data_IF_595590408608
#
_entry.id   IF_595590408608
#
_cell.length_a   1.000
_cell.length_b   1.000
_cell.length_c   1.000
_cell.angle_alpha   90.00
_cell.angle_beta   90.00
_cell.angle_gamma   90.00
#
_symmetry.space_group_name_H-M   'P 1'
#
loop_
_entity.id
_entity.type
_entity.pdbx_description
1 polymer ?
#
# COMPACT_ATOMS: atom_id res chain seq x y z
N UNK A 1 -16.14 4.87 3.15
CA UNK A 1 -17.84 4.36 2.94
C UNK A 1 -17.83 4.30 1.46
N UNK A 2 -18.61 3.13 1.33
CA UNK A 2 -18.82 2.65 -0.23
C UNK A 2 -19.96 3.77 -0.58
N UNK A 3 -20.18 4.08 -1.46
CA UNK A 3 -21.10 4.85 -1.26
C UNK A 3 -22.23 3.85 -2.46
N UNK A 4 -23.74 4.71 -1.80
CA UNK A 4 -24.54 3.74 -1.76
C UNK A 4 -25.37 3.79 -3.87
N UNK A 5 -24.57 4.11 -4.76
CA UNK A 5 -24.73 4.70 -5.80
C UNK A 5 -23.37 4.91 -6.29
N UNK A 6 -22.70 4.14 -7.72
CA UNK A 6 -21.67 4.42 -8.53
C UNK A 6 -21.86 5.89 -8.91
N UNK A 7 -21.03 6.83 -9.05
CA UNK A 7 -20.90 7.99 -9.82
C UNK A 7 -20.15 7.94 -10.99
N UNK A 8 -20.99 8.05 -11.89
CA UNK A 8 -20.53 7.91 -13.28
C UNK A 8 -20.03 9.89 -13.85
N UNK A 9 -18.92 9.64 -14.58
CA UNK A 9 -18.21 11.19 -15.18
C UNK A 9 -18.84 10.94 -16.54
N UNK A 10 -19.67 11.70 -16.74
CA UNK A 10 -20.13 12.04 -18.33
C UNK A 10 -19.37 13.49 -19.15
N UNK A 11 -19.07 12.84 -20.44
CA UNK A 11 -17.93 13.99 -20.85
C UNK A 11 -18.67 13.82 -22.16
N UNK A 12 -18.50 14.76 -22.83
CA UNK A 12 -19.40 15.44 -23.72
C UNK A 12 -19.38 16.81 -24.19
N UNK A 13 -18.72 16.98 -25.46
CA UNK A 13 -18.60 19.19 -25.42
C UNK A 13 -20.25 19.37 -26.15
N UNK A 14 -21.02 18.83 -26.39
CA UNK A 14 -22.19 19.08 -27.04
C UNK A 14 -23.15 18.70 -26.09
N UNK A 15 -24.42 19.79 -25.43
CA UNK A 15 -24.98 19.67 -24.09
C UNK A 15 -26.11 19.11 -24.33
N UNK A 16 -26.44 18.28 -25.59
CA UNK A 16 -27.90 17.75 -25.99
C UNK A 16 -27.22 16.35 -25.53
N UNK A 17 -26.37 15.99 -25.73
CA UNK A 17 -25.37 14.35 -25.10
C UNK A 17 -24.89 14.09 -23.93
N UNK A 18 -24.63 15.49 -23.51
CA UNK A 18 -24.32 15.53 -22.00
C UNK A 18 -25.89 15.30 -20.78
N UNK A 19 -27.08 16.16 -21.77
CA UNK A 19 -28.09 15.54 -21.21
C UNK A 19 -28.93 14.28 -21.42
N UNK A 20 -28.93 13.80 -22.23
CA UNK A 20 -29.17 12.15 -23.07
C UNK A 20 -28.20 11.26 -21.91
N UNK A 21 -26.98 11.37 -21.94
CA UNK A 21 -26.33 10.61 -20.64
C UNK A 21 -26.93 10.56 -19.62
N UNK A 22 -26.91 11.86 -19.09
CA UNK A 22 -27.23 12.31 -17.55
C UNK A 22 -28.93 11.37 -17.12
N UNK A 23 -29.83 11.73 -18.08
CA UNK A 23 -30.95 10.75 -17.90
C UNK A 23 -30.96 9.84 -18.13
N UNK A 24 -30.55 8.79 -18.98
CA UNK A 24 -30.48 7.66 -18.98
C UNK A 24 -29.63 6.95 -17.96
N UNK A 25 -28.55 7.32 -17.56
CA UNK A 25 -27.72 7.07 -16.24
C UNK A 25 -28.33 6.83 -14.91
N UNK A 26 -29.19 8.47 -14.69
CA UNK A 26 -29.72 8.46 -13.16
C UNK A 26 -30.86 7.40 -13.36
N UNK A 27 -31.91 7.04 -14.48
CA UNK A 27 -33.06 6.39 -14.81
C UNK A 27 -32.54 4.89 -14.31
N UNK A 28 -31.23 4.56 -14.74
CA UNK A 28 -30.08 3.42 -14.40
C UNK A 28 -29.71 3.27 -12.94
N UNK A 29 -30.26 4.58 -11.95
CA UNK A 29 -30.00 4.50 -10.90
C UNK A 29 -28.76 4.62 -10.19
N UNK A 30 -27.90 5.27 -11.22
CA UNK A 30 -26.29 6.05 -11.22
C UNK A 30 -26.18 7.51 -10.77
N UNK A 31 -25.26 7.58 -9.54
CA UNK A 31 -25.13 9.40 -9.87
C UNK A 31 -24.38 9.69 -10.45
N UNK A 32 -24.34 10.84 -11.64
CA UNK A 32 -23.57 11.45 -12.54
C UNK A 32 -23.22 12.55 -12.28
N UNK A 33 -21.99 12.97 -12.79
CA UNK A 33 -20.91 14.81 -12.74
C UNK A 33 -20.79 14.89 -14.55
N UNK A 34 -21.11 15.76 -14.28
CA UNK A 34 -20.56 15.95 -16.12
C UNK A 34 -19.43 17.36 -16.48
N UNK A 35 -18.61 16.92 -17.60
CA UNK A 35 -17.68 17.65 -18.02
C UNK A 35 -18.25 17.93 -19.51
N UNK A 36 -17.98 19.11 -19.82
CA UNK A 36 -18.00 19.98 -21.08
C UNK A 36 -16.86 19.33 -22.01
N UNK A 37 -15.58 19.30 -21.32
CA UNK A 37 -14.09 19.32 -22.55
C UNK A 37 -13.25 18.63 -21.70
N UNK A 38 -12.43 17.73 -22.45
CA UNK A 38 -11.42 17.04 -21.84
C UNK A 38 -10.44 17.87 -20.48
N UNK A 39 -10.26 19.10 -20.50
CA UNK A 39 -9.58 19.90 -19.65
C UNK A 39 -10.52 19.51 -18.21
N UNK A 40 -11.70 19.82 -18.30
CA UNK A 40 -12.36 19.26 -17.08
C UNK A 40 -12.44 18.43 -17.01
N UNK A 41 -12.67 17.52 -18.00
CA UNK A 41 -12.82 15.86 -17.52
C UNK A 41 -11.76 15.06 -16.53
N UNK A 42 -10.04 15.49 -16.58
CA UNK A 42 -8.99 15.32 -15.97
C UNK A 42 -9.27 15.96 -14.16
N UNK A 43 -10.08 17.35 -14.55
CA UNK A 43 -10.41 17.95 -13.78
C UNK A 43 -11.35 17.37 -12.60
N UNK A 44 -12.32 16.72 -13.16
CA UNK A 44 -13.35 16.00 -12.69
C UNK A 44 -13.08 14.64 -11.97
N UNK A 45 -12.34 13.89 -12.65
CA UNK A 45 -11.52 12.61 -12.25
C UNK A 45 -11.07 12.99 -10.49
N UNK A 46 -10.04 14.08 -10.32
CA UNK A 46 -8.93 13.94 -9.45
C UNK A 46 -10.03 14.84 -8.29
N UNK A 47 -11.23 15.59 -8.68
CA UNK A 47 -12.61 16.44 -7.56
C UNK A 47 -13.28 15.53 -6.77
N UNK A 48 -14.03 14.06 -7.77
CA UNK A 48 -15.25 14.01 -7.75
C UNK A 48 -14.80 12.16 -7.47
N UNK A 49 -13.84 11.45 -7.99
CA UNK A 49 -13.42 10.04 -7.91
C UNK A 49 -14.58 9.05 -8.11
N UNK A 50 -14.55 9.36 -9.54
CA UNK A 50 -16.01 8.69 -10.19
C UNK A 50 -15.39 7.07 -10.56
N UNK A 51 -16.50 6.31 -10.52
CA UNK A 51 -16.39 4.73 -10.70
C UNK A 51 -16.61 4.13 -12.04
N UNK A 52 -16.89 5.31 -12.89
CA UNK A 52 -16.98 4.96 -14.42
C UNK A 52 -16.48 6.24 -15.28
N UNK A 53 -15.88 6.24 -16.27
CA UNK A 53 -16.04 8.10 -17.11
C UNK A 53 -16.60 7.44 -18.31
N UNK A 54 -17.85 7.85 -18.71
CA UNK A 54 -18.21 8.00 -20.37
C UNK A 54 -17.68 8.75 -20.84
N UNK A 55 -16.82 9.13 -22.10
CA UNK A 55 -16.26 9.97 -22.82
C UNK A 55 -16.24 10.22 -24.26
N UNK A 56 -17.03 11.54 -24.78
CA UNK A 56 -16.57 10.88 -26.28
C UNK A 56 -15.27 11.58 -27.08
N UNK A 57 -15.07 11.28 -27.53
CA UNK A 57 -13.81 11.13 -28.40
C UNK A 57 -13.95 12.58 -28.95
N UNK A 58 -14.54 13.56 -29.85
CA UNK A 58 -14.49 14.18 -30.76
C UNK A 58 -15.07 15.21 -30.35
N UNK A 59 -14.19 15.87 -29.18
CA UNK A 59 -14.18 16.92 -28.61
C UNK A 59 -12.79 18.04 -28.77
N UNK A 60 -13.67 19.27 -28.97
CA UNK A 60 -11.99 20.54 -29.41
C UNK A 60 -11.19 20.72 -28.52
N UNK A 61 -10.29 20.81 -28.68
CA UNK A 61 -8.74 21.09 -27.43
C UNK A 61 -8.21 19.56 -27.35
N UNK A 62 -8.76 19.74 -26.18
CA UNK A 62 -8.39 17.70 -25.54
C UNK A 62 -9.00 16.66 -26.12
N UNK A 63 -8.57 16.21 -26.87
CA UNK A 63 -9.26 14.86 -27.36
C UNK A 63 -9.98 13.62 -26.20
N UNK A 64 -10.75 12.99 -26.42
CA UNK A 64 -11.53 11.62 -25.62
C UNK A 64 -9.87 10.73 -25.89
N UNK A 65 -8.99 10.66 -26.95
CA UNK A 65 -8.09 9.60 -26.87
C UNK A 65 -6.86 10.63 -25.95
N UNK A 66 -6.41 11.32 -26.12
CA UNK A 66 -5.70 12.43 -25.10
C UNK A 66 -5.92 12.26 -23.78
N UNK A 67 -7.34 12.35 -23.34
CA UNK A 67 -7.61 12.44 -22.03
C UNK A 67 -7.70 10.71 -21.32
N UNK A 68 -7.82 9.67 -22.02
CA UNK A 68 -7.67 8.58 -22.05
C UNK A 68 -6.22 8.44 -21.87
N UNK A 69 -5.21 8.74 -22.46
CA UNK A 69 -3.78 8.84 -22.48
C UNK A 69 -3.01 9.33 -21.44
N UNK A 70 -3.47 10.91 -20.99
CA UNK A 70 -3.51 11.50 -19.84
C UNK A 70 -3.84 10.77 -18.52
N UNK A 71 -4.90 10.13 -18.03
CA UNK A 71 -5.73 9.19 -17.26
C UNK A 71 -4.54 7.97 -16.95
N UNK A 72 -4.62 7.59 -17.97
CA UNK A 72 -3.57 6.25 -17.76
C UNK A 72 -2.08 6.38 -17.31
N UNK A 73 -1.45 7.82 -17.63
CA UNK A 73 0.16 7.88 -17.48
C UNK A 73 -0.39 8.25 -15.88
N UNK A 74 -1.70 8.14 -15.28
CA UNK A 74 -1.34 8.42 -13.72
C UNK A 74 -1.58 6.86 -13.13
N UNK A 75 -0.73 6.64 -12.49
CA UNK A 75 -0.64 5.46 -11.66
C UNK A 75 -2.19 5.11 -10.65
N UNK A 76 -2.80 6.45 -9.78
CA UNK A 76 -4.16 6.17 -9.20
C UNK A 76 -5.02 5.99 -10.30
N UNK A 77 -5.01 6.03 -11.28
CA UNK A 77 -6.17 5.73 -12.15
C UNK A 77 -6.00 5.01 -13.69
N UNK A 78 -5.07 3.93 -12.89
CA UNK A 78 -5.03 2.52 -13.78
C UNK A 78 -6.34 1.51 -13.41
N UNK A 79 -7.05 1.84 -12.57
CA UNK A 79 -7.63 0.75 -12.00
C UNK A 79 -9.56 1.67 -12.72
N UNK A 80 -9.39 2.70 -13.08
CA UNK A 80 -10.73 3.34 -13.59
C UNK A 80 -11.10 3.11 -14.72
N UNK A 81 -12.63 2.66 -15.12
CA UNK A 81 -12.80 2.22 -16.21
C UNK A 81 -13.30 3.27 -16.97
N UNK A 82 -12.90 3.33 -18.40
CA UNK A 82 -13.57 4.13 -19.26
C UNK A 82 -14.29 3.85 -20.58
N UNK A 83 -15.38 4.19 -21.07
CA UNK A 83 -16.07 3.88 -21.82
C UNK A 83 -15.88 4.77 -22.94
N UNK A 84 -15.80 5.07 -23.80
CA UNK A 84 -15.51 6.05 -24.96
C UNK A 84 -17.49 5.89 -25.36
N UNK A 85 -17.86 6.58 -25.40
CA UNK A 85 -18.90 7.28 -26.26
C UNK A 85 -19.15 7.61 -27.71
N UNK A 86 -18.94 7.28 -29.12
CA UNK A 86 -18.28 8.42 -29.93
C UNK A 86 -18.93 8.26 -31.21
N UNK A 87 -19.43 8.61 -32.71
CA UNK A 87 -19.34 9.04 -33.30
C UNK A 87 -19.00 7.88 -34.14
N UNK A 88 -17.37 7.65 -33.44
CA UNK A 88 -16.48 6.76 -34.30
C UNK A 88 -16.95 5.33 -34.71
N UNK A 89 -17.17 5.19 -35.78
CA UNK A 89 -17.59 3.68 -35.57
C UNK A 89 -16.66 3.06 -36.84
N UNK A 90 -15.58 3.16 -36.90
CA UNK A 90 -14.66 2.35 -37.93
C UNK A 90 -13.91 1.40 -37.27
N UNK A 91 -13.57 0.14 -37.51
CA UNK A 91 -12.55 -0.55 -36.79
C UNK A 91 -11.04 -0.42 -36.67
N UNK A 92 -10.52 0.71 -37.01
CA UNK A 92 -9.24 1.15 -36.62
C UNK A 92 -9.51 2.47 -35.75
N UNK A 93 -10.30 3.33 -35.78
CA UNK A 93 -10.62 4.29 -34.93
C UNK A 93 -10.98 3.33 -32.99
N UNK A 94 -11.98 2.25 -33.39
CA UNK A 94 -12.34 1.81 -32.14
C UNK A 94 -10.52 0.86 -31.37
N UNK A 95 -10.15 0.05 -32.30
CA UNK A 95 -8.28 0.18 -32.17
C UNK A 95 -7.85 1.06 -31.43
N UNK A 96 -7.15 2.46 -32.09
CA UNK A 96 -7.11 3.64 -31.40
C UNK A 96 -7.67 3.67 -29.98
N UNK A 97 -8.96 3.90 -30.02
CA UNK A 97 -9.65 4.36 -28.39
C UNK A 97 -8.94 3.12 -27.28
N UNK A 98 -8.95 1.70 -27.85
CA UNK A 98 -8.66 0.52 -26.89
C UNK A 98 -7.39 0.74 -26.67
N UNK A 99 -6.60 0.80 -27.20
CA UNK A 99 -5.23 0.97 -27.64
C UNK A 99 -4.48 2.17 -26.53
N UNK A 100 -5.42 3.40 -26.38
CA UNK A 100 -5.05 4.66 -25.30
C UNK A 100 -5.60 4.41 -24.57
N UNK A 101 -5.67 3.11 -24.03
CA UNK A 101 -6.21 2.18 -22.91
C UNK A 101 -7.68 2.42 -22.13
N UNK A 102 -8.63 2.85 -23.15
CA UNK A 102 -9.97 3.07 -22.73
C UNK A 102 -10.34 1.22 -22.33
N UNK A 103 -11.41 0.87 -21.82
CA UNK A 103 -11.76 -0.65 -21.29
C UNK A 103 -13.16 -0.83 -22.64
N UNK A 104 -13.65 -0.32 -22.65
CA UNK A 104 -14.38 -0.45 -24.00
C UNK A 104 -14.96 0.94 -25.07
N UNK A 105 -16.09 0.58 -25.57
CA UNK A 105 -17.22 1.25 -26.82
C UNK A 105 -18.27 1.12 -26.84
N UNK A 106 -18.96 2.48 -26.78
CA UNK A 106 -20.28 2.38 -27.75
C UNK A 106 -20.28 3.37 -28.79
N UNK A 107 -20.77 3.30 -29.87
CA UNK A 107 -21.09 3.80 -30.91
C UNK A 107 -22.47 4.59 -30.91
N UNK A 108 -22.41 6.14 -31.26
CA UNK A 108 -23.56 6.79 -31.35
C UNK A 108 -24.14 6.33 -32.87
N UNK A 109 -25.30 6.27 -33.16
CA UNK A 109 -26.79 6.65 -31.89
C UNK A 109 -26.58 5.27 -31.20
N UNK A 110 -27.01 4.96 -29.96
CA UNK A 110 -26.97 3.78 -28.92
C UNK A 110 -28.22 3.82 -28.32
N UNK A 111 -28.49 2.44 -28.34
CA UNK A 111 -29.91 3.00 -27.28
C UNK A 111 -29.91 2.20 -25.78
N UNK A 112 -30.59 2.43 -25.18
CA UNK A 112 -30.24 2.49 -23.36
C UNK A 112 -29.92 0.93 -22.88
N UNK A 113 -30.63 -0.03 -23.27
CA UNK A 113 -30.14 -1.35 -23.42
C UNK A 113 -28.62 -1.42 -23.40
N UNK A 114 -27.68 -0.76 -24.31
CA UNK A 114 -26.59 -1.26 -24.57
C UNK A 114 -25.60 -0.42 -23.95
N UNK A 115 -26.15 1.08 -23.73
CA UNK A 115 -25.32 1.87 -22.50
C UNK A 115 -25.20 0.77 -21.60
N UNK A 116 -26.56 0.50 -20.29
CA UNK A 116 -26.81 -0.35 -19.81
C UNK A 116 -26.35 -1.69 -19.60
N UNK A 117 -25.90 -2.30 -20.46
CA UNK A 117 -25.26 -3.60 -20.41
C UNK A 117 -23.54 -3.11 -20.28
N UNK A 118 -22.76 -2.34 -21.54
CA UNK A 118 -21.38 -2.14 -21.00
C UNK A 118 -21.54 -1.45 -19.50
N UNK A 119 -21.86 -0.26 -19.32
CA UNK A 119 -21.73 0.32 -17.87
C UNK A 119 -21.71 -0.25 -17.05
N UNK A 120 -22.97 -1.44 -16.67
CA UNK A 120 -22.67 -2.17 -15.54
C UNK A 120 -21.86 -3.62 -15.70
N UNK A 121 -21.32 -4.08 -16.91
CA UNK A 121 -20.27 -4.73 -16.98
C UNK A 121 -19.12 -4.32 -16.55
N UNK A 122 -18.51 -3.00 -16.85
CA UNK A 122 -17.55 -2.30 -16.78
C UNK A 122 -17.85 -1.77 -15.21
N UNK A 123 -18.59 -1.23 -14.55
CA UNK A 123 -18.80 -1.43 -12.65
C UNK A 123 -18.73 -2.61 -12.16
N UNK A 124 -19.27 -3.78 -12.95
CA UNK A 124 -19.07 -5.10 -12.02
C UNK A 124 -17.59 -5.58 -11.93
N UNK A 125 -16.94 -5.16 -13.09
CA UNK A 125 -15.35 -5.25 -13.26
C UNK A 125 -14.53 -4.82 -12.01
N UNK A 126 -15.02 -3.44 -12.05
CA UNK A 126 -14.34 -2.21 -11.19
C UNK A 126 -14.53 -3.17 -9.67
N UNK A 127 -15.81 -3.40 -9.30
CA UNK A 127 -16.33 -3.52 -8.24
C UNK A 127 -15.64 -5.13 -7.85
N UNK A 128 -15.12 -5.94 -8.64
CA UNK A 128 -14.61 -7.12 -8.52
C UNK A 128 -12.47 -6.61 -8.19
N UNK A 129 -12.46 -5.89 -9.31
CA UNK A 129 -10.82 -5.35 -8.64
C UNK A 129 -10.84 -4.77 -7.25
N UNK A 130 -11.82 -4.02 -6.94
CA UNK A 130 -11.65 -3.52 -5.86
C UNK A 130 -11.71 -4.17 -4.45
N UNK A 131 -12.85 -5.39 -5.01
CA UNK A 131 -12.65 -6.28 -3.71
C UNK A 131 -11.80 -7.38 -3.78
N UNK A 132 -10.82 -7.24 -4.78
CA UNK A 132 -9.68 -8.26 -5.09
C UNK A 132 -8.54 -7.94 -4.26
N UNK A 133 -8.36 -6.49 -4.31
CA UNK A 133 -7.57 -5.09 -3.84
C UNK A 133 -7.93 -5.21 -1.81
N UNK A 134 -8.96 -4.99 -1.64
CA UNK A 134 -9.40 -5.23 -0.28
C UNK A 134 -8.92 -6.80 0.49
N UNK A 135 -9.22 -7.39 -0.51
CA UNK A 135 -8.84 -8.78 0.07
C UNK A 135 -7.23 -9.08 0.13
N UNK A 136 -6.49 -8.48 -0.82
CA UNK A 136 -5.02 -8.38 -0.77
C UNK A 136 -4.35 -7.59 0.25
N UNK A 137 -4.90 -6.66 0.51
CA UNK A 137 -4.45 -5.83 1.68
C UNK A 137 -4.48 -6.05 3.09
N UNK A 138 -5.36 -7.38 3.12
CA UNK A 138 -5.74 -8.15 4.15
C UNK A 138 -4.60 -9.11 5.01
N UNK A 139 -3.70 -9.59 3.59
CA UNK A 139 -2.88 -10.76 3.27
C UNK A 139 -1.20 -10.09 3.39
N UNK A 140 -1.46 -8.63 2.87
CA UNK A 140 0.27 -8.40 2.38
C UNK A 140 -0.48 -6.43 2.65
N UNK A 141 0.78 -6.01 2.76
CA UNK A 141 1.08 -4.66 3.24
C UNK A 141 0.38 -3.65 1.70
N UNK A 142 0.30 -2.60 2.36
CA UNK A 142 -0.68 -1.51 0.98
C UNK A 142 0.41 -1.16 0.22
N UNK A 143 1.65 -1.26 0.74
CA UNK A 143 2.42 -0.57 -0.67
C UNK A 143 2.69 -2.27 -1.73
N UNK A 144 2.54 -3.42 -1.00
CA UNK A 144 2.45 -4.82 -1.83
C UNK A 144 1.67 -4.52 -2.80
N UNK A 145 0.14 -4.63 -2.03
CA UNK A 145 -0.59 -4.81 -2.48
C UNK A 145 -0.81 -3.39 -3.94
N UNK A 146 -0.71 -2.67 -3.97
CA UNK A 146 -1.00 -1.52 -4.75
C UNK A 146 0.32 -1.60 -6.08
N UNK A 147 1.35 -2.53 -5.73
CA UNK A 147 2.52 -2.73 -6.75
C UNK A 147 1.98 -4.11 -7.26
N UNK A 148 1.33 -5.31 -6.63
CA UNK A 148 0.24 -6.26 -7.41
C UNK A 148 -0.42 -5.49 -8.09
N UNK A 149 -1.57 -4.94 -7.95
CA UNK A 149 -2.35 -4.43 -8.44
C UNK A 149 -1.96 -3.79 -9.67
N UNK A 150 -1.07 -2.83 -9.72
CA UNK A 150 -0.64 -2.07 -10.70
C UNK A 150 -0.26 -3.06 -12.29
N UNK A 151 0.54 -4.11 -11.48
CA UNK A 151 0.22 -4.52 -12.69
C UNK A 151 0.28 -6.15 -12.54
N UNK A 152 -0.51 -6.84 -12.74
CA UNK A 152 -0.67 -7.86 -11.76
C UNK A 152 -0.22 -9.05 -12.57
N UNK A 153 0.06 -8.78 -14.23
CA UNK A 153 0.69 -10.14 -15.33
C UNK A 153 2.18 -9.88 -14.92
N UNK A 154 3.28 -8.89 -14.44
CA UNK A 154 4.51 -8.43 -14.88
C UNK A 154 4.57 -9.23 -13.26
N UNK A 155 4.89 -10.42 -13.19
CA UNK A 155 5.89 -10.99 -12.25
C UNK A 155 7.78 -11.06 -12.41
N UNK A 156 7.74 -9.79 -12.06
CA UNK A 156 9.34 -9.66 -12.25
C UNK A 156 9.90 -10.38 -11.06
N UNK A 157 10.30 -11.51 -11.43
CA UNK A 157 11.31 -12.32 -10.44
C UNK A 157 12.24 -12.23 -9.89
N UNK A 158 13.23 -10.69 -10.76
CA UNK A 158 14.24 -10.11 -10.21
C UNK A 158 13.95 -9.33 -9.23
N UNK A 159 14.42 -9.19 -7.73
CA UNK A 159 14.97 -8.08 -6.91
C UNK A 159 15.58 -6.81 -7.94
N UNK A 160 15.63 -5.75 -7.13
CA UNK A 160 16.71 -4.67 -7.42
C UNK A 160 17.22 -4.44 -6.05
N UNK A 161 19.01 -3.71 -6.54
CA UNK A 161 19.30 -3.12 -5.34
C UNK A 161 18.76 -2.31 -4.75
N UNK A 162 18.34 -2.28 -3.44
CA UNK A 162 17.66 -0.87 -2.62
C UNK A 162 18.35 -0.88 -1.60
N UNK A 163 18.70 0.31 -1.26
CA UNK A 163 19.40 0.82 0.36
C UNK A 163 17.81 0.88 1.01
N UNK A 164 17.86 0.17 2.40
CA UNK A 164 16.68 -0.12 2.69
C UNK A 164 16.92 -0.28 4.30
N UNK A 165 15.82 0.51 5.88
CA UNK A 165 16.11 0.18 6.64
C UNK A 165 15.28 -0.82 7.25
N UNK A 166 15.49 -1.75 8.07
CA UNK A 166 14.91 -3.25 8.27
C UNK A 166 14.81 -3.27 9.92
N UNK A 167 13.39 -3.40 10.54
CA UNK A 167 12.74 -3.47 11.81
C UNK A 167 12.96 -4.90 11.83
N UNK A 168 13.29 -5.47 13.52
CA UNK A 168 12.58 -6.57 13.81
C UNK A 168 11.88 -6.24 15.21
N UNK A 169 10.96 -6.43 15.58
CA UNK A 169 10.60 -6.03 16.80
C UNK A 169 9.66 -7.75 17.44
N UNK A 170 9.59 -7.94 19.00
CA UNK A 170 9.20 -9.30 19.46
C UNK A 170 8.87 -9.13 20.87
N UNK A 171 7.72 -9.57 21.29
CA UNK A 171 7.76 -9.54 22.62
C UNK A 171 7.98 -10.39 23.81
N UNK A 172 8.94 -9.36 24.92
CA UNK A 172 9.60 -9.64 25.48
C UNK A 172 8.66 -10.64 26.84
N UNK A 173 9.16 -11.96 27.14
CA UNK A 173 8.17 -12.53 27.96
C UNK A 173 7.00 -13.52 27.24
N UNK A 174 6.70 -13.16 25.98
CA UNK A 174 5.38 -13.68 25.18
C UNK A 174 5.49 -14.88 25.80
N UNK A 175 6.43 -15.74 25.86
CA UNK A 175 6.18 -17.72 25.95
C UNK A 175 5.93 -17.71 27.28
N UNK A 176 6.24 -16.92 28.45
CA UNK A 176 5.68 -17.15 29.59
C UNK A 176 4.42 -16.78 29.35
N UNK A 177 4.15 -15.86 29.19
CA UNK A 177 2.47 -15.34 29.16
C UNK A 177 1.68 -16.37 28.89
N UNK A 178 2.05 -16.80 27.27
CA UNK A 178 1.05 -17.61 26.23
C UNK A 178 0.97 -18.72 27.43
N UNK A 179 1.54 -19.37 27.92
CA UNK A 179 1.73 -20.58 28.28
C UNK A 179 1.10 -20.69 30.12
N UNK A 180 0.89 -19.48 30.64
CA UNK A 180 0.01 -19.10 31.97
C UNK A 180 -1.16 -18.84 31.95
N UNK A 181 -1.68 -19.08 30.30
CA UNK A 181 -2.85 -18.05 30.27
C UNK A 181 -3.48 -18.95 29.22
N UNK A 182 -4.81 -19.19 28.98
CA UNK A 182 -5.85 -19.78 28.46
C UNK A 182 -5.61 -19.50 26.65
N UNK A 183 -5.77 -20.39 25.80
CA UNK A 183 -5.36 -20.16 24.51
C UNK A 183 -6.06 -18.69 24.20
N UNK A 184 -7.26 -18.33 24.25
CA UNK A 184 -7.74 -17.30 23.45
C UNK A 184 -7.22 -15.94 24.32
N UNK A 185 -7.08 -15.55 25.74
CA UNK A 185 -6.29 -14.91 26.07
C UNK A 185 -4.56 -14.62 25.64
N UNK A 186 -4.05 -15.78 24.99
CA UNK A 186 -2.75 -15.51 24.40
C UNK A 186 -3.02 -14.99 23.31
N UNK A 187 -4.26 -15.48 22.33
CA UNK A 187 -4.33 -14.53 20.88
C UNK A 187 -5.08 -13.76 21.18
N UNK A 188 -5.93 -13.08 22.09
CA UNK A 188 -6.09 -11.38 22.18
C UNK A 188 -4.95 -10.83 22.11
N UNK A 189 -3.77 -11.00 23.13
CA UNK A 189 -2.55 -10.73 23.50
C UNK A 189 -1.79 -10.41 21.95
N UNK A 190 -1.38 -11.38 21.33
CA UNK A 190 -0.77 -11.47 20.29
C UNK A 190 -1.32 -10.63 19.29
N UNK A 191 -2.87 -11.28 18.65
CA UNK A 191 -3.24 -9.78 17.47
C UNK A 191 -3.90 -8.39 18.14
N UNK A 192 -3.82 -8.09 19.12
CA UNK A 192 -3.64 -6.53 19.73
C UNK A 192 -2.45 -5.84 19.58
N UNK A 193 -1.42 -7.06 20.14
CA UNK A 193 0.33 -6.73 19.73
C UNK A 193 0.38 -6.46 18.51
N UNK A 194 0.15 -7.45 17.48
CA UNK A 194 0.48 -7.23 15.88
C UNK A 194 -0.03 -6.16 15.60
N UNK A 195 -1.75 -6.24 16.00
CA UNK A 195 -1.71 -4.75 15.50
C UNK A 195 -1.30 -3.25 15.55
N UNK A 196 -0.64 -3.31 17.23
CA UNK A 196 0.27 -2.00 17.25
C UNK A 196 1.14 -1.98 16.56
N UNK A 197 2.01 -2.90 16.00
CA UNK A 197 3.28 -3.39 16.00
C UNK A 197 2.76 -2.82 14.03
N UNK A 198 1.75 -3.38 13.90
CA UNK A 198 1.50 -2.84 12.45
C UNK A 198 1.11 -2.05 11.55
N UNK A 199 0.28 -1.10 12.93
CA UNK A 199 0.00 0.30 12.56
C UNK A 199 1.23 0.98 12.78
N UNK A 200 2.07 0.92 13.90
CA UNK A 200 3.46 1.63 14.26
C UNK A 200 4.17 1.92 13.17
N UNK A 201 4.37 0.75 12.09
CA UNK A 201 4.97 0.59 10.98
C UNK A 201 4.47 1.18 9.85
N UNK A 202 3.13 1.06 9.34
CA UNK A 202 2.49 1.39 8.67
C UNK A 202 2.55 3.21 8.77
N UNK A 203 2.12 3.96 9.82
CA UNK A 203 2.21 5.43 10.05
C UNK A 203 3.35 6.27 9.45
N UNK A 204 4.50 5.33 9.70
CA UNK A 204 5.74 5.79 8.74
C UNK A 204 5.99 5.59 7.43
N UNK A 205 5.00 5.12 6.85
CA UNK A 205 5.47 4.96 5.52
C UNK A 205 5.86 3.48 5.24
N UNK A 206 6.31 2.45 6.54
CA UNK A 206 7.01 0.69 6.30
C UNK A 206 6.09 -0.19 5.89
N UNK A 207 6.85 -0.96 5.61
CA UNK A 207 6.52 -1.90 4.80
C UNK A 207 6.13 -3.09 5.54
N UNK A 208 5.29 -3.84 6.16
CA UNK A 208 5.50 -4.98 6.98
C UNK A 208 5.45 -6.34 6.26
N UNK A 209 7.21 -7.10 6.33
CA UNK A 209 7.06 -7.96 5.73
C UNK A 209 6.41 -9.28 6.03
N UNK A 210 6.55 -9.73 7.35
CA UNK A 210 6.37 -11.19 8.13
C UNK A 210 6.08 -11.10 9.26
N UNK A 211 4.90 -11.68 9.85
CA UNK A 211 4.98 -11.68 11.25
C UNK A 211 5.22 -13.19 11.50
N UNK A 212 6.16 -13.09 12.70
CA UNK A 212 6.98 -14.36 13.06
C UNK A 212 6.42 -14.75 14.10
N UNK A 213 5.50 -14.90 14.27
CA UNK A 213 4.67 -15.62 15.73
C UNK A 213 4.47 -14.69 16.70
N UNK A 214 4.84 -13.97 17.44
CA UNK A 214 5.03 -12.70 18.32
C UNK A 214 6.24 -11.60 17.84
N UNK A 215 6.78 -11.84 16.71
CA UNK A 215 7.38 -11.15 16.06
C UNK A 215 6.81 -10.11 15.04
N UNK A 216 7.27 -8.79 14.66
CA UNK A 216 7.06 -8.31 13.74
C UNK A 216 8.39 -7.38 12.71
N UNK A 217 8.55 -8.24 11.52
CA UNK A 217 9.05 -7.93 10.49
C UNK A 217 8.97 -7.00 9.52
N UNK A 218 9.69 -5.58 9.49
CA UNK A 218 9.52 -4.47 8.56
C UNK A 218 10.44 -3.97 7.90
N UNK A 219 10.19 -3.18 7.01
CA UNK A 219 11.45 -2.58 6.25
C UNK A 219 10.96 -1.24 5.59
N UNK A 220 11.43 -0.39 5.36
CA UNK A 220 11.62 1.10 4.97
C UNK A 220 12.25 1.27 3.90
N UNK A 221 11.96 1.59 2.92
CA UNK A 221 12.79 2.16 1.58
C UNK A 221 12.20 1.14 0.39
N UNK A 222 11.58 -0.06 0.75
CA UNK A 222 10.52 -1.03 -0.33
C UNK A 222 9.02 -1.10 -0.12
N UNK A 223 8.74 -0.91 -1.03
CA UNK A 223 8.28 -0.44 -2.38
C UNK A 223 8.46 0.60 -2.89
N UNK A 224 8.44 1.59 -1.98
CA UNK A 224 7.93 2.92 -1.59
C UNK A 224 9.61 3.47 -1.47
N UNK A 225 10.68 3.97 -1.83
CA UNK A 225 11.53 4.92 -1.29
C UNK A 225 11.54 6.40 -0.93
N UNK A 226 11.93 6.77 0.27
CA UNK A 226 12.12 7.74 0.63
C UNK A 226 13.54 8.26 1.40
N UNK A 227 13.80 9.67 1.44
CA UNK A 227 15.58 9.87 1.60
C UNK A 227 15.27 10.01 3.22
N UNK A 228 14.33 10.04 3.96
CA UNK A 228 14.34 9.71 5.32
C UNK A 228 13.86 8.18 5.79
N UNK A 229 13.95 7.33 5.13
CA UNK A 229 13.52 5.96 5.48
C UNK A 229 14.19 5.36 7.25
N UNK A 230 15.27 5.49 7.26
CA UNK A 230 16.13 5.44 8.58
C UNK A 230 15.60 6.25 9.56
N UNK A 231 15.12 7.24 9.81
CA UNK A 231 14.43 8.18 10.27
C UNK A 231 13.12 7.64 10.75
N UNK A 232 12.30 7.42 9.54
CA UNK A 232 11.30 6.55 9.97
C UNK A 232 11.07 5.47 10.12
N UNK A 233 11.98 4.46 10.25
CA UNK A 233 12.17 2.80 10.81
C UNK A 233 12.44 3.64 12.30
N UNK A 234 12.93 4.21 13.16
CA UNK A 234 13.56 4.72 14.32
C UNK A 234 12.22 5.32 14.59
N UNK A 235 11.37 6.11 14.33
CA UNK A 235 10.21 6.67 14.77
C UNK A 235 9.05 5.54 14.40
N UNK A 236 9.09 4.92 13.77
CA UNK A 236 7.81 3.99 13.74
C UNK A 236 8.50 2.60 15.34
N UNK A 237 10.07 2.39 15.53
CA UNK A 237 9.80 1.86 16.53
C UNK A 237 9.64 2.34 18.02
N UNK A 238 10.39 3.71 18.12
CA UNK A 238 10.06 4.60 19.68
C UNK A 238 8.25 4.64 19.84
N UNK A 239 7.55 4.58 18.50
CA UNK A 239 6.18 4.67 18.68
C UNK A 239 5.69 3.30 19.05
N UNK A 240 6.30 2.18 18.51
CA UNK A 240 5.54 1.30 18.95
C UNK A 240 6.15 0.87 20.55
N UNK A 241 7.01 1.43 20.76
CA UNK A 241 7.58 0.94 22.53
C UNK A 241 6.57 1.55 23.23
N UNK A 242 6.32 2.87 22.89
CA UNK A 242 5.54 3.73 23.56
C UNK A 242 3.91 3.34 23.26
N UNK A 243 3.30 2.57 22.38
CA UNK A 243 2.09 2.24 22.57
C UNK A 243 1.66 0.71 22.86
N UNK A 244 2.78 -0.35 22.79
CA UNK A 244 2.73 -1.31 23.43
C UNK A 244 2.77 -1.04 25.00
N UNK A 245 3.70 -0.83 25.63
CA UNK A 245 3.95 -0.22 26.89
C UNK A 245 2.26 0.48 27.26
N UNK A 246 1.40 0.91 26.53
CA UNK A 246 -0.12 1.40 27.11
C UNK A 246 -0.94 0.10 26.78
N UNK A 247 -0.61 -0.57 26.04
CA UNK A 247 -1.51 -1.57 25.55
C UNK A 247 -2.81 -2.46 26.35
N UNK A 248 -3.74 -2.27 26.61
CA UNK A 248 -4.67 -2.57 27.67
C UNK A 248 -5.10 -3.56 26.90
N UNK A 249 -4.95 -5.18 27.87
CA UNK A 249 -5.31 -6.75 27.16
C UNK A 249 -6.38 -6.61 28.24
N UNK A 250 -7.93 -7.00 28.13
CA UNK A 250 -9.00 -6.73 28.68
C UNK A 250 -9.17 -8.40 29.17
N UNK A 251 -8.28 -9.51 28.32
CA UNK A 251 -8.49 -10.46 29.30
C UNK A 251 -6.84 -10.95 30.09
N UNK A 252 -5.79 -10.04 30.05
CA UNK A 252 -4.64 -10.01 30.88
C UNK A 252 -4.94 -8.55 31.59
N UNK A 253 -5.17 -8.22 32.78
CA UNK A 253 -5.39 -6.62 33.22
C UNK A 253 -3.82 -7.06 33.92
N UNK A 254 -3.20 -5.71 34.30
CA UNK A 254 -2.43 -5.46 34.78
C UNK A 254 -1.16 -5.91 33.85
N UNK A 255 -1.17 -6.58 33.07
CA UNK A 255 0.40 -6.86 31.95
C UNK A 255 0.68 -5.83 31.23
N UNK A 256 2.02 -5.36 31.66
CA UNK A 256 2.54 -4.75 30.81
C UNK A 256 3.39 -5.28 29.77
N UNK A 257 3.93 -5.02 28.79
CA UNK A 257 4.07 -5.41 27.53
C UNK A 257 5.57 -4.67 27.10
N UNK A 258 6.71 -4.78 26.64
CA UNK A 258 7.89 -4.11 26.27
C UNK A 258 8.15 -4.77 24.82
N UNK A 259 8.70 -4.78 24.12
CA UNK A 259 9.35 -5.29 23.06
C UNK A 259 11.14 -4.93 22.99
N UNK A 260 11.43 -5.77 22.71
CA UNK A 260 12.80 -5.51 21.92
C UNK A 260 12.85 -5.50 20.53
N UNK A 261 13.85 -4.12 20.09
CA UNK A 261 13.84 -3.87 18.93
C UNK A 261 15.01 -3.80 18.34
N UNK A 262 15.33 -4.30 16.94
CA UNK A 262 16.69 -4.07 15.99
C UNK A 262 16.26 -3.24 14.73
N UNK A 263 17.32 -2.55 14.23
CA UNK A 263 17.34 -1.72 13.13
C UNK A 263 18.89 -1.30 12.50
N UNK A 264 18.54 -2.27 11.75
CA UNK A 264 19.43 -1.98 10.40
C UNK A 264 19.54 -1.31 9.38
N UNK A 265 20.20 -0.58 8.94
CA UNK A 265 20.40 0.26 7.55
C UNK A 265 21.73 0.01 6.48
N UNK A 266 21.01 -0.79 5.36
CA UNK A 266 22.15 -1.02 4.45
C UNK A 266 21.60 -1.17 2.89
N UNK A 267 22.12 -1.67 2.38
CA UNK A 267 21.87 -2.47 0.63
C UNK A 267 21.42 -4.12 0.58
N UNK A 268 20.29 -4.39 0.16
CA UNK A 268 19.74 -5.38 0.21
C UNK A 268 19.09 -5.59 -1.65
N UNK A 269 19.02 -6.81 -1.42
CA UNK A 269 17.74 -7.15 -2.59
C UNK A 269 16.69 -6.75 -2.15
N UNK A 270 15.84 -6.09 -3.10
CA UNK A 270 13.89 -6.58 -2.88
C UNK A 270 13.40 -6.40 -3.73
N UNK A 271 12.39 -7.55 -3.87
CA UNK A 271 11.62 -8.02 -4.84
C UNK A 271 10.98 -9.36 -4.16
N UNK A 272 10.26 -10.35 -5.80
CA UNK A 272 9.39 -10.88 -5.46
C UNK A 272 10.24 -12.76 -5.18
N UNK A 273 10.04 -12.96 -3.87
CA UNK A 273 10.83 -14.03 -3.19
C UNK A 273 10.15 -15.24 -3.42
N UNK A 274 10.61 -16.47 -4.12
CA UNK A 274 9.65 -17.65 -3.83
C UNK A 274 9.47 -18.43 -5.22
N UNK A 275 8.49 -19.13 -4.94
CA UNK A 275 8.37 -20.42 -6.41
C UNK A 275 7.03 -19.80 -6.94
N UNK A 276 6.88 -20.00 -8.63
CA UNK A 276 5.87 -19.72 -9.51
C UNK A 276 4.49 -19.87 -9.00
N UNK A 277 4.14 -20.42 -7.34
CA UNK A 277 2.95 -21.05 -7.13
C UNK A 277 2.57 -20.01 -5.62
N UNK A 278 4.12 -19.93 -4.80
CA UNK A 278 3.92 -18.87 -3.63
C UNK A 278 5.44 -17.89 -3.81
N UNK A 279 4.64 -16.79 -3.47
CA UNK A 279 6.06 -15.62 -3.57
C UNK A 279 5.53 -14.54 -2.78
N UNK A 280 6.57 -13.91 -2.08
CA UNK A 280 5.98 -12.67 -1.40
C UNK A 280 7.15 -12.16 -1.68
N UNK A 281 6.90 -10.63 -1.20
CA UNK A 281 7.73 -9.72 -1.51
C UNK A 281 8.21 -9.35 -0.53
N UNK A 282 10.03 -9.48 -0.48
CA UNK A 282 10.94 -9.15 0.72
C UNK A 282 12.29 -9.17 0.54
N UNK A 283 13.09 -8.05 1.09
CA UNK A 283 14.22 -7.89 1.34
C UNK A 283 15.45 -9.00 1.69
N UNK A 284 16.16 -9.27 1.18
CA UNK A 284 17.81 -10.00 1.53
C UNK A 284 19.09 -9.23 1.52
N UNK A 285 19.48 -9.93 2.17
CA UNK A 285 20.90 -8.61 2.50
C UNK A 285 21.88 -9.55 3.70
N UNK A 286 22.74 -8.80 4.54
CA UNK A 286 23.37 -9.17 5.15
C UNK A 286 22.69 -8.07 6.48
N UNK A 287 22.19 -6.51 6.09
CA UNK A 287 21.29 -5.93 6.74
C UNK A 287 20.05 -6.20 7.53
N UNK A 288 19.78 -6.86 6.92
CA UNK A 288 18.33 -8.05 7.51
C UNK A 288 18.91 -9.37 8.46
N UNK A 289 19.69 -9.49 8.43
CA UNK A 289 20.36 -10.61 9.44
C UNK A 289 20.89 -9.95 10.41
N UNK A 290 21.91 -9.16 10.49
CA UNK A 290 22.24 -7.97 11.70
C UNK A 290 20.92 -7.50 12.74
N UNK A 291 19.86 -6.80 12.28
CA UNK A 291 18.81 -6.20 12.21
C UNK A 291 17.64 -7.42 13.45
N UNK A 292 17.89 -8.48 13.04
CA UNK A 292 17.16 -9.65 13.67
C UNK A 292 18.19 -10.03 14.95
N UNK A 293 19.49 -9.94 14.92
CA UNK A 293 20.71 -10.18 15.74
C UNK A 293 20.48 -9.56 17.14
N UNK A 294 20.60 -8.02 16.29
CA UNK A 294 19.96 -6.40 17.22
C UNK A 294 18.92 -7.22 18.38
N UNK A 295 17.89 -6.97 17.39
CA UNK A 295 16.45 -7.82 18.00
C UNK A 295 16.48 -8.43 19.16
N UNK A 296 17.11 -10.08 18.90
CA UNK A 296 17.29 -10.86 19.87
C UNK A 296 18.37 -10.32 20.88
N UNK A 297 19.21 -9.49 20.66
CA UNK A 297 20.35 -8.66 21.99
C UNK A 297 19.83 -7.41 22.89
N UNK A 298 18.28 -7.02 21.85
CA UNK A 298 17.31 -6.15 22.81
C UNK A 298 17.04 -6.78 24.24
N UNK A 299 17.65 -6.00 25.69
CA UNK A 299 16.64 -6.48 26.76
C UNK A 299 15.22 -5.48 26.68
N UNK A 300 14.12 -5.74 27.07
CA UNK A 300 12.92 -5.11 27.61
C UNK A 300 13.11 -3.11 27.66
N UNK A 301 12.12 -2.91 26.20
CA UNK A 301 11.93 -1.70 26.06
C UNK A 301 13.58 -1.00 25.39
N UNK A 302 14.70 -1.81 25.07
CA UNK A 302 15.73 -1.32 24.22
C UNK A 302 15.45 -1.50 22.59
N UNK A 303 15.87 -0.45 21.81
CA UNK A 303 15.89 -0.25 20.43
C UNK A 303 17.01 -0.21 20.02
N UNK A 304 18.05 -1.44 19.39
CA UNK A 304 19.15 -1.56 19.15
C UNK A 304 19.38 -1.19 17.87
N UNK A 305 20.73 -0.38 17.62
CA UNK A 305 20.62 0.04 15.87
C UNK A 305 22.38 -0.29 16.09
N UNK A 306 22.61 -0.44 14.70
CA UNK A 306 23.92 -1.03 14.32
C UNK A 306 24.68 0.41 13.96
N UNK A 307 25.68 0.67 13.74
CA UNK A 307 26.72 2.14 13.23
C UNK A 307 25.88 2.93 11.83
N UNK A 308 25.61 2.07 10.88
CA UNK A 308 25.11 2.82 9.68
C UNK A 308 23.94 3.60 10.00
N UNK A 309 22.92 2.64 10.54
CA UNK A 309 21.80 3.36 10.73
C UNK A 309 21.68 4.88 12.13
N UNK A 310 23.02 4.29 13.40
CA UNK A 310 23.15 5.45 13.80
C UNK A 310 23.89 6.93 13.44
N UNK A 311 24.48 6.69 12.03
CA UNK A 311 25.37 7.76 11.12
C UNK A 311 24.25 8.40 10.64
N UNK A 312 23.19 7.75 10.55
CA UNK A 312 22.19 8.13 9.20
C UNK A 312 21.22 9.38 10.23
N UNK A 313 20.55 8.61 11.83
CA UNK A 313 19.82 9.74 12.52
C UNK A 313 20.30 9.85 13.67
N UNK A 314 21.99 10.30 13.76
CA UNK A 314 22.70 10.45 15.37
C UNK A 314 21.92 11.80 15.90
N UNK A 315 21.23 12.85 15.06
CA UNK A 315 20.80 14.12 15.79
C UNK A 315 19.54 13.30 16.42
N UNK A 316 18.72 12.37 15.60
CA UNK A 316 17.65 12.31 15.79
C UNK A 316 16.92 11.65 17.61
N UNK A 317 17.86 11.35 18.23
CA UNK A 317 17.94 10.57 19.70
C UNK A 317 19.07 10.94 20.44
N UNK A 318 18.89 10.28 21.61
CA UNK A 318 19.48 10.17 22.53
C UNK A 318 20.08 9.10 22.46
N UNK A 319 21.46 8.46 22.27
CA UNK A 319 22.11 6.98 22.28
C UNK A 319 23.01 7.12 22.75
N UNK A 320 22.70 6.09 23.90
CA UNK A 320 23.98 4.99 24.48
C UNK A 320 24.55 4.00 23.71
N UNK A 321 25.77 4.38 23.68
CA UNK A 321 27.03 3.73 22.77
C UNK A 321 27.08 1.92 23.54
N UNK A 322 26.87 1.13 23.45
CA UNK A 322 26.84 -0.21 24.23
C UNK A 322 27.98 -0.64 23.47
N UNK A 323 29.45 -0.45 22.57
CA UNK A 323 30.76 -0.37 22.33
C UNK A 323 29.91 -1.31 20.81
N UNK A 324 31.12 -2.51 20.81
CA UNK A 324 31.10 -3.73 19.86
C UNK A 324 30.52 -4.83 20.40
N UNK A 325 29.66 -5.22 19.87
CA UNK A 325 28.80 -6.74 20.41
C UNK A 325 28.89 -7.79 19.72
N UNK A 326 29.47 -8.89 20.17
CA UNK A 326 29.23 -10.15 19.66
C UNK A 326 28.24 -10.81 19.14
N UNK A 327 27.58 -10.52 17.85
CA UNK A 327 26.15 -10.96 17.68
C UNK A 327 26.09 -12.80 17.16
N UNK A 328 25.47 -13.03 17.62
CA UNK A 328 25.36 -14.63 17.52
C UNK A 328 25.01 -14.77 15.95
N UNK A 329 25.80 -15.86 15.47
CA UNK A 329 26.44 -16.31 14.47
C UNK A 329 27.27 -15.65 13.22
N UNK A 330 27.77 -14.47 14.00
CA UNK A 330 28.64 -13.29 12.92
C UNK A 330 30.24 -13.98 13.63
N UNK A 331 30.94 -13.53 12.84
CA UNK A 331 32.36 -14.16 13.13
C UNK A 331 32.80 -12.56 13.75
N UNK A 332 32.36 -11.48 13.20
CA UNK A 332 32.87 -10.03 13.35
C UNK A 332 31.99 -9.22 14.39
N UNK A 333 32.62 -8.23 15.59
CA UNK A 333 31.90 -7.12 16.06
C UNK A 333 31.10 -6.55 15.50
N UNK A 334 30.06 -6.02 15.75
CA UNK A 334 29.16 -4.90 15.23
C UNK A 334 29.15 -4.29 16.45
N UNK A 335 29.42 -2.85 15.89
CA UNK A 335 29.28 -1.65 16.91
C UNK A 335 27.61 -1.52 16.67
N UNK A 336 27.09 -1.49 18.27
CA UNK A 336 25.25 -1.29 18.76
C UNK A 336 25.59 0.26 19.39
N UNK A 337 24.29 0.56 19.21
CA UNK A 337 23.73 2.33 19.69
C UNK A 337 22.46 1.58 20.53
N UNK A 338 22.31 1.76 21.84
CA UNK A 338 20.78 1.31 22.23
C UNK A 338 20.27 3.30 22.51
N UNK A 339 19.00 3.41 21.66
CA UNK A 339 18.18 4.74 21.75
C UNK A 339 17.23 4.58 23.18
N UNK A 340 17.97 5.75 23.55
CA UNK A 340 17.05 6.51 25.15
C UNK A 340 15.82 6.69 24.82
N UNK A 341 16.04 8.11 24.64
CA UNK A 341 15.09 8.96 24.11
C UNK A 341 15.18 9.73 22.76
N UNK A 342 13.76 9.47 21.99
CA UNK A 342 13.84 10.40 20.66
C UNK A 342 13.52 11.94 20.92
N UNK A 343 14.34 12.80 20.34
CA UNK A 343 14.35 14.31 20.37
C UNK A 343 12.82 14.84 19.75
N UNK A 344 12.48 15.93 20.47
CA UNK A 344 10.81 16.10 20.49
C UNK A 344 11.20 17.02 19.06
#
# INVERSE_FOLDING_TARGET
MSRERALVLVVDDEPANLALLDKLLRHLGYDVVQASDGLQAVAAVAEHEPDLVCLDVLMPGLDGIEVCQRLRAQPAYVGLPILLVTALNRPEDKVRGLEAGADDFLSKPFDESELAARVRSLLRMKALQDRLGDLLRRYVSDSVAAEVLRAPFAVDMRGDRRHVSTLFADVRGYTALASQHQPEAALDLLNRYLTVGTEAVEAFGGTVAELLGDGVFAFFGAPVLHSDDPERAVRAAARLQVEIGRLEIPSLPGVRLQAGIGITTGEVIAGNIGSERRMHYAVVGDPVNVSARLQTAAGPGQILVDAATHDSVGDLAVWQDLGNLRLAGKGDWTRVYNMVELRP
#
